data_IF_496135277807
#
_entry.id   IF_496135277807
#
_cell.length_a   1.000
_cell.length_b   1.000
_cell.length_c   1.000
_cell.angle_alpha   90.00
_cell.angle_beta   90.00
_cell.angle_gamma   90.00
#
_symmetry.space_group_name_H-M   'P 1'
#
loop_
_entity.id
_entity.type
_entity.pdbx_description
1 polymer ?
#
# COMPACT_ATOMS: atom_id res chain seq x y z
N UNK A 1 -21.28 25.71 -52.33
CA UNK A 1 -20.50 25.24 -51.07
C UNK A 1 -18.69 25.19 -51.38
N UNK A 2 -18.21 26.28 -51.26
CA UNK A 2 -16.83 26.56 -52.10
C UNK A 2 -16.10 25.85 -51.00
N UNK A 3 -15.46 25.09 -51.18
CA UNK A 3 -14.32 24.44 -49.68
C UNK A 3 -12.97 25.38 -50.20
N UNK A 4 -12.83 26.35 -48.91
CA UNK A 4 -11.34 26.67 -49.23
C UNK A 4 -10.64 25.80 -48.97
N UNK A 5 -9.17 26.31 -50.23
CA UNK A 5 -8.11 25.11 -50.18
C UNK A 5 -6.58 25.69 -49.16
N UNK A 6 -7.41 27.04 -47.93
CA UNK A 6 -6.37 27.22 -47.44
C UNK A 6 -6.93 26.93 -46.03
N UNK A 7 -7.89 25.74 -45.68
CA UNK A 7 -8.10 24.72 -44.82
C UNK A 7 -7.72 23.61 -44.83
N UNK A 8 -7.16 23.23 -45.87
CA UNK A 8 -6.38 21.81 -46.16
C UNK A 8 -4.92 22.19 -45.24
N UNK A 9 -4.12 23.37 -45.23
CA UNK A 9 -2.88 23.71 -45.42
C UNK A 9 -2.51 23.58 -43.50
N UNK A 10 -3.76 24.06 -43.29
CA UNK A 10 -3.52 24.17 -41.56
C UNK A 10 -2.98 22.78 -40.75
N UNK A 11 -3.79 21.98 -41.28
CA UNK A 11 -4.25 20.77 -40.65
C UNK A 11 -3.08 19.64 -40.97
N UNK A 12 -2.05 20.13 -41.98
CA UNK A 12 -0.99 19.09 -42.60
C UNK A 12 0.27 19.74 -41.27
N UNK A 13 0.20 21.15 -41.13
CA UNK A 13 1.13 21.85 -40.22
C UNK A 13 1.23 21.55 -39.12
N UNK A 14 0.26 21.19 -38.52
CA UNK A 14 -0.30 20.61 -37.32
C UNK A 14 0.86 19.06 -36.61
N UNK A 15 0.32 18.29 -37.79
CA UNK A 15 0.52 16.60 -37.78
C UNK A 15 2.38 16.28 -37.67
N UNK A 16 2.75 17.44 -37.97
CA UNK A 16 4.36 17.51 -38.11
C UNK A 16 5.39 17.57 -36.27
N UNK A 17 4.24 17.79 -35.45
CA UNK A 17 5.01 18.33 -34.10
C UNK A 17 4.68 17.15 -33.16
N UNK A 18 5.27 15.61 -33.74
CA UNK A 18 5.82 14.45 -32.66
C UNK A 18 6.50 15.00 -31.80
N UNK A 19 6.66 15.75 -30.55
CA UNK A 19 8.04 15.07 -30.29
C UNK A 19 8.58 13.82 -29.81
N UNK A 20 9.88 13.46 -29.73
CA UNK A 20 10.75 12.09 -30.26
C UNK A 20 10.16 11.59 -28.48
N UNK A 21 9.74 10.36 -28.83
CA UNK A 21 9.95 9.16 -27.40
C UNK A 21 11.23 9.59 -26.48
N UNK A 22 10.80 9.76 -25.31
CA UNK A 22 11.53 10.12 -24.50
C UNK A 22 12.34 9.01 -23.74
N UNK A 23 12.98 8.13 -24.27
CA UNK A 23 13.53 6.97 -24.12
C UNK A 23 14.36 7.18 -22.42
N UNK A 24 13.34 6.31 -21.30
CA UNK A 24 13.29 6.90 -20.01
C UNK A 24 14.65 5.55 -20.02
N UNK A 25 15.79 5.62 -19.96
CA UNK A 25 16.96 5.02 -19.03
C UNK A 25 16.23 4.72 -17.76
N UNK A 26 16.15 3.55 -16.88
CA UNK A 26 15.72 3.66 -15.81
C UNK A 26 17.48 2.69 -16.05
N UNK A 27 18.34 3.50 -15.28
CA UNK A 27 19.12 2.95 -14.55
C UNK A 27 19.07 2.97 -13.11
N UNK A 28 18.43 1.67 -12.94
CA UNK A 28 18.24 1.70 -11.22
C UNK A 28 19.25 1.47 -10.64
N UNK A 29 19.79 3.03 -9.71
CA UNK A 29 20.41 2.96 -8.85
C UNK A 29 19.76 2.36 -7.37
N UNK A 30 20.22 0.65 -6.98
CA UNK A 30 20.03 0.35 -5.99
C UNK A 30 20.56 1.45 -5.01
N UNK A 31 19.48 1.98 -4.47
CA UNK A 31 19.80 2.82 -2.74
C UNK A 31 19.80 1.63 -1.89
N UNK A 32 20.70 1.72 -1.45
CA UNK A 32 20.73 0.84 -0.05
C UNK A 32 20.08 1.85 0.46
N UNK A 33 18.71 1.70 1.26
CA UNK A 33 17.95 2.20 2.37
C UNK A 33 18.33 1.91 3.67
N UNK A 34 19.18 2.50 4.07
CA UNK A 34 20.11 2.69 5.23
C UNK A 34 18.08 2.92 6.80
N UNK A 35 17.67 2.11 6.86
CA UNK A 35 16.54 1.63 7.47
C UNK A 35 16.72 2.16 8.69
N UNK A 36 17.28 2.87 9.32
CA UNK A 36 17.34 3.43 10.52
C UNK A 36 15.99 2.66 11.70
N UNK A 37 16.57 1.92 12.40
CA UNK A 37 15.84 0.95 13.59
C UNK A 37 14.44 0.33 12.98
N UNK A 38 14.44 -0.70 12.44
CA UNK A 38 13.48 -1.53 12.63
C UNK A 38 12.85 -1.69 13.23
N UNK A 39 11.67 -0.58 14.00
CA UNK A 39 10.86 -0.29 15.18
C UNK A 39 9.34 -0.92 14.06
N UNK A 40 9.34 -2.32 14.78
CA UNK A 40 7.65 -3.19 14.09
C UNK A 40 6.69 -2.11 13.96
N UNK A 41 5.86 -1.63 13.41
CA UNK A 41 4.64 -0.53 13.50
C UNK A 41 3.69 -1.26 12.08
N UNK A 42 2.62 -0.68 12.54
CA UNK A 42 1.03 -0.97 11.84
C UNK A 42 1.55 0.41 10.36
N UNK A 43 1.22 0.03 9.23
CA UNK A 43 0.66 0.80 8.81
C UNK A 43 -0.77 1.09 7.92
N UNK A 44 -1.20 2.00 8.28
CA UNK A 44 -2.77 2.51 7.67
C UNK A 44 -2.86 4.24 7.06
N UNK A 45 -3.69 4.50 6.03
CA UNK A 45 -3.52 5.48 5.37
C UNK A 45 -2.34 6.03 5.64
N UNK A 46 -1.00 5.56 4.86
CA UNK A 46 0.59 6.44 5.10
C UNK A 46 0.63 6.62 6.06
N UNK A 47 0.00 6.27 7.39
CA UNK A 47 0.56 6.81 8.83
C UNK A 47 0.93 5.34 9.33
N UNK A 48 1.96 5.57 10.17
CA UNK A 48 2.77 4.91 11.12
C UNK A 48 2.41 4.80 12.51
N UNK A 49 2.10 3.57 13.11
CA UNK A 49 1.47 3.65 14.22
C UNK A 49 2.19 2.52 15.13
N UNK A 50 1.79 2.68 16.52
CA UNK A 50 2.91 2.05 17.21
C UNK A 50 2.24 0.41 17.59
N UNK A 51 2.67 0.22 18.62
CA UNK A 51 1.83 -1.07 19.31
C UNK A 51 0.44 -0.67 20.47
N UNK A 52 -0.15 -1.82 20.08
CA UNK A 52 -1.36 -0.98 20.87
C UNK A 52 -2.53 0.11 20.47
N UNK A 53 -2.01 0.53 19.50
CA UNK A 53 -2.69 1.81 18.44
C UNK A 53 -4.06 1.18 18.04
N UNK A 54 -4.93 1.65 17.85
CA UNK A 54 -6.89 1.34 17.64
C UNK A 54 -6.73 2.15 16.69
N UNK A 55 -7.49 1.04 15.56
CA UNK A 55 -7.98 1.77 14.26
C UNK A 55 -9.45 1.62 14.08
N UNK A 56 -10.71 2.40 13.61
CA UNK A 56 -11.74 1.61 13.01
C UNK A 56 -11.45 1.45 11.38
N UNK A 57 -12.05 -0.09 11.15
CA UNK A 57 -11.57 0.11 9.66
C UNK A 57 -13.22 -0.99 9.03
N UNK A 58 -14.31 -0.37 8.47
CA UNK A 58 -15.13 -1.37 7.93
C UNK A 58 -16.20 -1.83 9.30
N UNK A 59 -16.70 -0.83 10.52
CA UNK A 59 -17.38 -1.14 11.44
C UNK A 59 -16.62 -2.15 12.45
N UNK A 60 -15.38 -2.22 12.61
CA UNK A 60 -14.53 -3.08 13.30
C UNK A 60 -13.59 -2.46 13.60
N UNK A 61 -13.37 -2.61 15.12
CA UNK A 61 -12.35 -1.88 15.84
C UNK A 61 -10.81 -2.82 15.78
N UNK A 62 -9.97 -2.06 15.24
CA UNK A 62 -8.43 -3.39 15.20
C UNK A 62 -7.74 -2.40 16.27
N UNK A 63 -6.69 -3.35 16.40
CA UNK A 63 -5.69 -2.87 17.58
C UNK A 63 -4.28 -3.42 16.61
N UNK A 64 -3.20 -2.32 16.97
CA UNK A 64 -1.98 -2.85 16.16
C UNK A 64 -1.34 -3.92 17.77
N UNK A 65 -0.77 -5.38 16.98
CA UNK A 65 -0.64 -6.21 18.25
C UNK A 65 0.50 -7.03 17.39
N UNK A 66 1.25 -7.90 18.02
CA UNK A 66 2.40 -8.89 17.54
C UNK A 66 1.28 -9.92 16.75
N UNK A 67 0.89 -10.24 15.86
CA UNK A 67 0.95 -11.70 14.99
C UNK A 67 0.82 -12.20 15.84
N UNK A 68 1.58 -12.85 17.09
CA UNK A 68 0.99 -14.22 17.68
C UNK A 68 0.46 -14.00 19.06
N UNK A 69 0.41 -14.09 20.02
CA UNK A 69 -0.04 -14.05 21.42
C UNK A 69 1.52 -14.51 22.08
N UNK A 70 2.52 -15.20 21.12
CA UNK A 70 3.38 -15.34 22.19
C UNK A 70 4.89 -14.76 21.87
N UNK A 71 4.66 -14.04 21.15
CA UNK A 71 6.12 -13.55 20.51
C UNK A 71 5.59 -11.71 20.86
N UNK A 72 6.85 -11.50 21.77
CA UNK A 72 6.58 -9.82 22.50
C UNK A 72 7.76 -9.15 21.66
N UNK A 73 9.00 -9.69 20.50
CA UNK A 73 9.37 -9.08 19.54
C UNK A 73 8.82 -9.68 18.17
N UNK A 74 8.21 -10.15 17.79
CA UNK A 74 7.19 -10.10 16.75
C UNK A 74 6.72 -9.26 15.69
N UNK A 75 6.31 -9.22 14.34
CA UNK A 75 5.76 -8.35 13.53
C UNK A 75 4.59 -8.33 13.79
N UNK A 76 4.02 -6.61 13.94
CA UNK A 76 3.05 -6.18 14.19
C UNK A 76 2.03 -6.38 13.29
N UNK A 77 1.14 -6.50 13.19
CA UNK A 77 -0.52 -6.09 12.42
C UNK A 77 -1.36 -5.85 13.25
N UNK A 78 -2.39 -5.67 12.30
CA UNK A 78 -3.79 -4.62 12.94
C UNK A 78 -4.60 -6.78 13.19
N UNK A 79 -4.93 -6.54 14.32
CA UNK A 79 -6.00 -7.59 14.68
C UNK A 79 -7.24 -6.90 15.43
N UNK A 80 -8.22 -7.62 15.17
CA UNK A 80 -9.76 -7.11 15.81
C UNK A 80 -9.39 -7.18 16.75
N UNK A 81 -9.91 -6.01 17.79
CA UNK A 81 -9.88 -5.28 19.28
C UNK A 81 -10.81 -5.88 19.68
N UNK A 82 -11.11 -6.40 20.58
CA UNK A 82 -12.51 -6.75 21.41
C UNK A 82 -13.12 -5.27 21.70
N UNK A 83 -13.99 -4.96 22.88
CA UNK A 83 -14.66 -3.71 23.19
C UNK A 83 -13.98 -3.11 24.00
N UNK A 84 -12.90 -3.84 24.88
CA UNK A 84 -12.05 -2.87 25.82
C UNK A 84 -10.91 -1.92 24.71
N UNK A 85 -10.57 -2.82 23.55
CA UNK A 85 -9.26 -2.59 23.12
C UNK A 85 -8.38 -3.22 22.46
N UNK A 86 -8.41 -4.56 23.36
CA UNK A 86 -7.31 -5.58 23.27
C UNK A 86 -7.59 -6.56 22.40
N UNK A 87 -7.13 -7.51 21.72
CA UNK A 87 -6.51 -8.28 20.21
C UNK A 87 -7.24 -9.22 21.15
N UNK A 88 -8.22 -9.64 20.24
CA UNK A 88 -9.07 -11.04 20.09
C UNK A 88 -7.63 -12.28 20.23
N UNK A 89 -7.59 -12.95 20.86
CA UNK A 89 -6.75 -14.67 20.97
C UNK A 89 -6.84 -15.02 20.22
N UNK A 90 -5.39 -15.40 19.22
CA UNK A 90 -5.62 -16.37 18.26
C UNK A 90 -6.10 -17.59 18.36
N UNK A 91 -6.95 -18.19 18.16
CA UNK A 91 -7.63 -19.66 18.37
C UNK A 91 -7.34 -20.51 17.79
N UNK A 92 -6.38 -21.65 17.87
CA UNK A 92 -6.04 -22.69 16.99
C UNK A 92 -7.21 -23.10 16.44
N UNK A 93 -7.26 -23.49 15.19
CA UNK A 93 -8.68 -23.75 14.55
C UNK A 93 -8.40 -25.76 15.15
N UNK A 94 -9.00 -26.32 15.47
CA UNK A 94 -8.66 -27.79 15.80
C UNK A 94 -9.20 -28.38 14.64
N UNK A 95 -7.98 -29.26 14.72
CA UNK A 95 -7.62 -29.90 12.68
C UNK A 95 -8.71 -31.52 13.69
N UNK A 96 -9.83 -32.05 12.71
CA UNK A 96 -10.54 -33.28 13.13
C UNK A 96 -9.53 -34.24 12.50
N UNK A 97 -9.29 -34.92 13.36
CA UNK A 97 -7.99 -36.23 13.42
C UNK A 97 -9.60 -37.42 13.19
N UNK A 98 -9.42 -38.28 11.83
CA UNK A 98 -10.06 -38.85 11.20
C UNK A 98 -9.72 -40.07 12.08
N UNK A 99 -9.97 -41.22 12.65
CA UNK A 99 -9.14 -42.62 12.59
C UNK A 99 -9.87 -43.64 11.93
#
# INVERSE_FOLDING_TARGET
MTYNKFSFIFIVLFSVFIPESVLANSKSNKTHLFLDNLTPVCWYKDAKYSEGALIVMADKTFVCASKYDNQTTGELKWRIADENGRPIPHKPKKTIRIN
#
